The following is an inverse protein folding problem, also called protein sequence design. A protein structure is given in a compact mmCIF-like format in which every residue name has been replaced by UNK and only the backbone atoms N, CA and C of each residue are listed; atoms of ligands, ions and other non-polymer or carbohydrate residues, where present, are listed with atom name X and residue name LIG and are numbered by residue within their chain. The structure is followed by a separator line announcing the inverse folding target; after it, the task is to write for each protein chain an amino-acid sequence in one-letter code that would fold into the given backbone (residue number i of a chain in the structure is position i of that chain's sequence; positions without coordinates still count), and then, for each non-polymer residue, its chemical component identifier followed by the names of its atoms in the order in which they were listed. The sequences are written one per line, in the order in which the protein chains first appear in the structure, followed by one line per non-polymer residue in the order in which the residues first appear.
data_IF_343669165776
#
_entry.id   IF_343669165776
#
_cell.length_a   1.000
_cell.length_b   1.000
_cell.length_c   1.000
_cell.angle_alpha   90.00
_cell.angle_beta   90.00
_cell.angle_gamma   90.00
#
_symmetry.space_group_name_H-M   'P 1'
#
loop_
_entity.id
_entity.type
_entity.pdbx_description
1 polymer ?
#
# COMPACT_ATOMS: atom_id res chain seq x y z
N UNK A 1 -5.49 -28.28 -51.19
CA UNK A 1 -5.32 -27.41 -50.01
C UNK A 1 -7.01 -27.12 -49.52
N UNK A 2 -7.18 -27.97 -48.85
CA UNK A 2 -8.61 -28.51 -48.07
C UNK A 2 -8.31 -27.49 -47.04
N UNK A 3 -9.19 -26.13 -46.42
CA UNK A 3 -9.89 -25.34 -45.28
C UNK A 3 -11.04 -25.91 -45.02
N UNK A 4 -11.14 -26.79 -44.34
CA UNK A 4 -11.96 -27.31 -43.47
C UNK A 4 -12.62 -26.12 -42.77
N UNK A 5 -13.64 -25.46 -42.83
CA UNK A 5 -14.51 -24.47 -42.34
C UNK A 5 -15.19 -25.17 -41.44
N UNK A 6 -14.33 -24.08 -40.19
CA UNK A 6 -14.76 -24.71 -39.07
C UNK A 6 -16.01 -24.84 -38.49
N UNK A 7 -16.86 -25.85 -38.09
CA UNK A 7 -18.22 -25.92 -37.68
C UNK A 7 -18.47 -24.59 -36.37
N UNK A 8 -19.52 -24.35 -36.05
CA UNK A 8 -19.99 -23.51 -35.23
C UNK A 8 -19.50 -24.06 -33.75
N UNK A 9 -19.81 -25.14 -33.41
CA UNK A 9 -19.43 -26.04 -32.32
C UNK A 9 -17.89 -25.54 -31.87
N UNK A 10 -16.85 -25.89 -33.32
CA UNK A 10 -15.42 -25.88 -33.00
C UNK A 10 -14.90 -24.46 -32.72
N UNK A 11 -15.96 -23.39 -33.54
CA UNK A 11 -15.17 -22.18 -33.34
C UNK A 11 -16.03 -21.70 -31.67
N UNK A 12 -16.93 -22.28 -31.02
CA UNK A 12 -17.06 -21.91 -29.99
C UNK A 12 -16.12 -22.64 -29.18
N UNK A 13 -15.61 -23.96 -29.30
CA UNK A 13 -14.25 -24.42 -28.16
C UNK A 13 -13.09 -23.70 -28.39
N UNK A 14 -12.80 -23.25 -29.35
CA UNK A 14 -11.50 -22.42 -29.82
C UNK A 14 -11.46 -21.09 -28.81
N UNK A 15 -12.71 -20.61 -29.05
CA UNK A 15 -13.08 -19.38 -28.27
C UNK A 15 -13.07 -19.09 -27.16
N UNK A 16 -13.45 -20.48 -26.01
CA UNK A 16 -13.04 -20.98 -25.08
C UNK A 16 -12.02 -20.93 -24.23
N UNK A 17 -11.22 -22.19 -25.38
CA UNK A 17 -9.54 -22.27 -25.01
C UNK A 17 -8.89 -20.76 -25.12
N UNK A 18 -9.37 -19.99 -25.70
CA UNK A 18 -8.63 -18.99 -26.14
C UNK A 18 -9.19 -17.91 -24.95
N UNK A 19 -9.64 -17.85 -23.91
CA UNK A 19 -10.21 -17.52 -22.67
C UNK A 19 -10.02 -17.69 -21.30
N UNK A 20 -8.80 -19.08 -21.21
CA UNK A 20 -7.97 -19.18 -20.59
C UNK A 20 -6.80 -18.84 -20.06
N UNK A 21 -6.12 -18.21 -20.74
CA UNK A 21 -5.06 -17.51 -20.33
C UNK A 21 -5.34 -16.18 -20.30
N UNK A 22 -6.72 -15.42 -20.20
CA UNK A 22 -7.16 -14.25 -19.41
C UNK A 22 -7.36 -14.78 -17.70
N UNK A 23 -7.72 -15.94 -17.35
CA UNK A 23 -8.12 -16.36 -16.35
C UNK A 23 -6.76 -16.98 -15.38
N UNK A 24 -5.88 -17.23 -16.24
CA UNK A 24 -4.52 -17.67 -15.99
C UNK A 24 -3.79 -16.31 -15.09
N UNK A 25 -4.01 -15.90 -13.72
CA UNK A 25 -3.21 -15.06 -13.24
C UNK A 25 -2.35 -16.69 -12.65
N UNK A 26 -1.09 -16.12 -12.93
CA UNK A 26 0.34 -16.86 -12.96
C UNK A 26 1.31 -15.53 -12.27
N UNK A 27 0.13 -14.75 -11.25
CA UNK A 27 0.80 -14.28 -10.37
C UNK A 27 2.09 -14.55 -9.71
N UNK A 28 3.58 -14.76 -10.74
CA UNK A 28 4.74 -14.92 -10.06
C UNK A 28 5.06 -13.39 -9.17
N UNK A 29 5.82 -13.64 -8.00
CA UNK A 29 6.31 -12.25 -7.21
C UNK A 29 7.38 -11.52 -7.96
N UNK A 30 7.62 -10.72 -8.57
CA UNK A 30 8.22 -9.83 -9.45
C UNK A 30 9.91 -9.93 -8.49
N UNK A 31 10.93 -9.64 -9.56
CA UNK A 31 12.02 -9.70 -8.90
C UNK A 31 12.55 -8.60 -7.44
N UNK A 32 11.69 -7.19 -8.32
CA UNK A 32 11.52 -6.35 -7.01
C UNK A 32 11.11 -7.19 -5.40
N UNK A 33 9.59 -7.91 -5.73
CA UNK A 33 9.57 -8.46 -4.81
C UNK A 33 10.25 -9.26 -3.74
N UNK A 34 10.91 -10.07 -4.94
CA UNK A 34 11.80 -11.11 -4.63
C UNK A 34 12.84 -10.71 -3.64
N UNK A 35 13.51 -9.26 -3.79
CA UNK A 35 14.51 -8.13 -3.23
C UNK A 35 13.86 -7.93 -2.39
N UNK A 36 13.10 -7.41 -1.96
CA UNK A 36 12.23 -7.20 -0.91
C UNK A 36 12.09 -7.99 0.15
N UNK A 37 11.52 -9.05 0.00
CA UNK A 37 11.15 -10.70 0.75
C UNK A 37 12.52 -10.87 1.19
N UNK A 38 13.92 -10.64 0.53
CA UNK A 38 14.92 -10.97 0.88
C UNK A 38 15.84 -9.83 1.77
N UNK A 39 15.81 -8.86 1.86
CA UNK A 39 15.70 -7.78 2.68
C UNK A 39 14.93 -7.66 4.35
N UNK A 40 13.43 -8.55 3.93
CA UNK A 40 12.55 -8.97 4.99
C UNK A 40 14.01 -10.29 5.79
N UNK A 41 14.49 -10.84 5.00
CA UNK A 41 14.81 -12.53 5.79
C UNK A 41 14.68 -13.71 5.55
N UNK A 42 13.29 -13.34 4.07
CA UNK A 42 12.69 -14.66 4.24
C UNK A 42 13.22 -15.57 3.11
N UNK A 43 13.56 -15.04 2.18
CA UNK A 43 13.83 -15.70 0.87
C UNK A 43 15.01 -16.89 0.42
N UNK A 44 15.84 -16.21 1.82
CA UNK A 44 17.27 -16.78 1.83
C UNK A 44 17.26 -17.58 2.96
N UNK A 45 15.78 -18.23 3.53
CA UNK A 45 15.36 -19.52 4.10
C UNK A 45 14.73 -20.65 3.36
N UNK A 46 14.24 -20.50 2.10
CA UNK A 46 13.22 -21.00 1.88
C UNK A 46 13.97 -21.55 0.53
N UNK A 47 13.26 -23.18 -0.07
CA UNK A 47 14.37 -23.74 -1.03
C UNK A 47 13.10 -23.26 -2.50
N UNK A 48 13.91 -22.75 -3.27
CA UNK A 48 13.19 -22.10 -4.79
C UNK A 48 11.89 -23.04 -5.17
N UNK A 49 11.76 -24.78 -4.76
CA UNK A 49 11.01 -25.25 -5.07
C UNK A 49 9.64 -25.52 -3.68
N UNK A 50 9.68 -25.16 -3.32
CA UNK A 50 8.83 -24.54 -1.55
C UNK A 50 8.29 -23.38 -2.37
N UNK A 51 8.29 -22.47 -3.14
CA UNK A 51 8.11 -21.23 -3.10
C UNK A 51 6.49 -20.95 -3.74
N UNK A 52 6.21 -21.88 -4.46
CA UNK A 52 4.71 -22.03 -5.15
C UNK A 52 3.60 -22.46 -3.45
N UNK A 53 3.87 -23.07 -2.59
CA UNK A 53 3.01 -23.62 -1.58
C UNK A 53 3.16 -22.44 -0.82
N UNK A 54 4.39 -20.98 -0.41
CA UNK A 54 4.21 -19.98 -0.01
C UNK A 54 4.01 -18.75 -0.59
N UNK A 55 3.67 -18.96 -2.00
CA UNK A 55 3.29 -17.74 -2.59
C UNK A 55 2.18 -16.69 -2.09
N UNK A 56 1.14 -17.15 -1.47
CA UNK A 56 0.03 -16.31 -0.59
C UNK A 56 0.26 -15.96 0.21
N UNK A 57 1.28 -16.39 1.48
CA UNK A 57 1.77 -15.45 2.17
C UNK A 57 2.77 -14.49 1.92
N UNK A 58 3.77 -14.71 1.28
CA UNK A 58 4.12 -13.61 0.80
C UNK A 58 3.79 -12.77 0.57
N UNK A 59 2.94 -12.59 -0.57
CA UNK A 59 1.62 -11.38 -0.92
C UNK A 59 1.34 -11.13 0.34
N UNK A 60 0.93 -11.89 0.55
CA UNK A 60 0.40 -10.76 2.37
C UNK A 60 1.40 -10.01 2.98
N UNK A 61 2.53 -10.71 3.39
CA UNK A 61 3.40 -10.24 4.14
C UNK A 61 4.25 -8.84 3.22
N UNK A 62 4.18 -8.16 2.07
CA UNK A 62 4.50 -7.75 0.85
C UNK A 62 3.13 -6.55 0.72
N UNK A 63 2.05 -7.37 0.80
CA UNK A 63 1.30 -5.93 0.89
C UNK A 63 0.91 -5.59 1.84
N UNK A 64 1.41 -6.33 3.68
CA UNK A 64 1.42 -5.17 4.46
C UNK A 64 2.62 -3.89 4.83
N UNK A 65 3.63 -4.58 4.20
CA UNK A 65 4.65 -3.99 3.97
C UNK A 65 4.60 -2.58 2.85
N UNK A 66 3.84 -2.67 2.04
CA UNK A 66 3.70 -1.78 0.66
C UNK A 66 2.22 -0.32 1.21
N UNK A 67 1.31 -1.27 2.03
CA UNK A 67 0.69 -0.73 3.31
C UNK A 67 1.40 0.31 4.17
N UNK A 68 1.87 -0.53 5.11
CA UNK A 68 2.42 0.50 6.10
C UNK A 68 3.59 1.32 5.73
N UNK A 69 4.41 1.28 4.60
CA UNK A 69 5.16 2.34 4.43
C UNK A 69 4.14 3.43 3.48
N UNK A 70 2.99 3.16 2.77
CA UNK A 70 2.05 4.29 1.98
C UNK A 70 1.94 4.96 3.58
N UNK A 71 1.29 4.12 4.64
CA UNK A 71 0.63 5.08 5.37
C UNK A 71 1.93 5.60 6.06
N UNK A 72 2.97 5.46 6.13
CA UNK A 72 3.93 6.27 7.05
C UNK A 72 4.11 7.37 6.39
N UNK A 73 4.79 7.26 5.15
CA UNK A 73 4.59 8.40 3.88
C UNK A 73 4.02 9.60 4.26
N UNK A 74 2.52 8.85 3.68
CA UNK A 74 1.42 9.41 3.71
C UNK A 74 1.16 10.64 5.28
N UNK A 75 1.52 9.98 6.30
CA UNK A 75 1.33 10.57 7.79
C UNK A 75 2.80 11.68 7.94
N UNK A 76 3.38 11.60 7.66
CA UNK A 76 4.80 12.56 7.66
C UNK A 76 4.54 13.42 6.42
N UNK A 77 3.76 13.67 5.52
CA UNK A 77 3.58 14.50 4.43
C UNK A 77 2.31 15.59 4.91
N UNK A 78 1.27 14.73 5.12
CA UNK A 78 -0.47 15.56 5.89
C UNK A 78 0.29 16.02 7.12
N UNK A 79 0.92 15.66 8.19
CA UNK A 79 1.70 15.74 9.20
C UNK A 79 2.16 17.27 9.41
N UNK A 80 3.55 17.40 8.34
CA UNK A 80 4.16 18.29 7.69
C UNK A 80 3.41 19.58 7.21
N UNK A 81 2.16 18.82 6.39
CA UNK A 81 0.96 20.13 5.47
C UNK A 81 0.59 20.77 7.15
N UNK A 82 0.35 20.04 7.77
CA UNK A 82 -0.86 20.50 8.93
C UNK A 82 0.20 21.74 10.04
N UNK A 83 1.50 21.30 10.06
CA UNK A 83 2.46 22.30 10.89
C UNK A 83 2.13 23.54 10.37
N UNK A 84 2.72 23.70 8.74
CA UNK A 84 2.39 24.52 7.88
C UNK A 84 1.21 25.58 7.74
N UNK A 85 0.20 24.35 7.63
CA UNK A 85 -0.91 25.53 7.99
C UNK A 85 -1.00 25.91 9.11
N UNK A 86 -0.96 25.14 10.16
CA UNK A 86 -1.45 26.12 11.54
C UNK A 86 -0.08 27.08 11.83
N UNK A 87 0.69 27.11 11.47
CA UNK A 87 1.56 28.31 11.73
C UNK A 87 1.59 29.62 11.00
N UNK A 88 0.82 29.19 9.79
CA UNK A 88 0.82 30.31 8.76
C UNK A 88 -0.51 30.64 8.97
N UNK A 89 -1.72 29.85 9.56
CA UNK A 89 -3.11 30.42 10.37
C UNK A 89 -2.59 31.15 11.40
N UNK A 90 -1.56 30.69 12.49
CA UNK A 90 -1.38 31.70 13.58
C UNK A 90 -0.76 33.01 13.31
N UNK A 91 0.07 32.98 12.40
CA UNK A 91 0.69 34.26 11.55
C UNK A 91 -0.20 35.11 10.91
N UNK A 92 -1.20 34.69 10.65
CA UNK A 92 -2.55 34.99 9.91
C UNK A 92 -2.87 36.11 11.04
N UNK A 93 -3.67 35.50 11.63
CA UNK A 93 -4.74 35.85 13.03
C UNK A 93 -3.68 36.62 13.42
N UNK A 94 -2.17 37.10 13.86
CA UNK A 94 -1.41 37.62 14.51
C UNK A 94 -1.22 38.79 13.87
N UNK A 95 -1.34 38.87 12.81
CA UNK A 95 -1.27 40.19 11.48
C UNK A 95 -1.93 41.03 12.13
N UNK A 96 -1.24 42.33 12.77
CA UNK A 96 -1.95 43.86 12.37
C UNK A 96 -2.04 44.59 11.10
N UNK A 97 -2.00 44.22 9.99
CA UNK A 97 -2.43 44.12 8.71
C UNK A 97 -3.83 44.04 8.41
N UNK A 98 -4.90 44.32 8.33
CA UNK A 98 -6.07 44.41 8.17
C UNK A 98 -7.52 44.52 8.95
N UNK A 99 -8.56 44.48 8.56
CA UNK A 99 -9.55 44.32 9.29
C UNK A 99 -9.11 43.26 10.73
N UNK A 100 -9.21 43.12 11.90
CA UNK A 100 -8.94 42.00 12.67
C UNK A 100 -10.09 40.84 12.35
N UNK A 101 -10.89 40.97 11.77
CA UNK A 101 -12.30 40.14 11.98
C UNK A 101 -11.82 38.81 10.95
N UNK A 102 -11.39 39.87 9.90
CA UNK A 102 -11.17 38.91 8.50
C UNK A 102 -9.70 38.07 8.89
N UNK A 103 -8.65 38.74 9.67
CA UNK A 103 -7.90 38.14 9.74
C UNK A 103 -7.84 36.71 10.85
N UNK A 104 -8.62 37.05 11.80
CA UNK A 104 -9.68 35.91 12.84
C UNK A 104 -10.01 34.82 11.95
N UNK A 105 -10.83 35.20 11.46
CA UNK A 105 -12.03 33.96 10.34
C UNK A 105 -11.11 33.26 9.44
N UNK A 106 -10.11 34.07 8.42
CA UNK A 106 -9.21 33.25 7.57
C UNK A 106 -7.74 32.24 8.52
N UNK A 107 -6.99 33.23 8.95
CA UNK A 107 -6.47 32.68 9.61
C UNK A 107 -6.61 31.60 10.68
N UNK A 108 -7.39 31.32 11.42
CA UNK A 108 -8.51 30.99 12.68
C UNK A 108 -8.87 29.23 11.45
N UNK A 109 -8.99 29.71 10.01
CA UNK A 109 -9.93 28.63 9.38
C UNK A 109 -8.33 27.70 8.89
N UNK A 110 -8.08 28.17 8.44
CA UNK A 110 -6.12 27.80 8.01
C UNK A 110 -5.60 26.97 8.91
N UNK A 111 -5.60 27.57 10.33
CA UNK A 111 -5.08 26.88 11.50
C UNK A 111 -5.88 25.70 12.00
N UNK A 112 -7.30 25.72 11.81
CA UNK A 112 -8.23 24.37 12.10
C UNK A 112 -8.25 23.52 10.96
N UNK A 113 -7.63 24.00 9.73
CA UNK A 113 -7.48 22.84 8.83
C UNK A 113 -5.91 22.10 9.03
N UNK A 114 -5.10 22.93 9.86
CA UNK A 114 -4.09 22.23 10.15
C UNK A 114 -4.11 21.23 11.40
N UNK A 115 -4.80 21.47 12.30
CA UNK A 115 -5.18 20.93 13.24
C UNK A 115 -5.77 19.70 13.19
N UNK A 116 -6.76 19.28 11.85
CA UNK A 116 -7.21 18.35 11.06
C UNK A 116 -5.77 17.96 11.11
N UNK A 117 -5.14 17.85 9.79
CA UNK A 117 -4.12 17.46 9.06
C UNK A 117 -3.64 17.01 10.09
N UNK A 118 -2.86 17.34 11.59
CA UNK A 118 -1.95 16.60 12.24
C UNK A 118 -2.94 15.52 13.27
N UNK A 119 -3.77 15.34 13.10
CA UNK A 119 -4.65 14.45 13.74
C UNK A 119 -5.08 13.47 12.54
N UNK A 120 -5.31 13.43 11.15
CA UNK A 120 -4.84 12.48 10.73
C UNK A 120 -3.74 11.75 10.19
N UNK A 121 -2.65 12.85 10.65
CA UNK A 121 -1.54 11.75 10.23
C UNK A 121 -0.76 10.82 11.34
N UNK A 122 -1.37 11.33 12.49
CA UNK A 122 -1.87 10.27 13.67
C UNK A 122 -2.38 9.11 13.53
N UNK A 123 -3.59 9.18 12.91
CA UNK A 123 -4.20 7.86 12.89
C UNK A 123 -3.53 6.91 11.56
N UNK A 124 -2.67 7.85 10.64
CA UNK A 124 -2.13 7.24 10.05
C UNK A 124 -0.42 6.38 10.24
N UNK A 125 0.26 7.00 11.28
CA UNK A 125 0.89 6.65 12.05
C UNK A 125 0.79 5.90 12.92
N UNK A 126 -0.27 5.78 13.69
CA UNK A 126 -0.76 4.20 14.08
C UNK A 126 -1.33 3.08 13.39
N UNK A 127 -1.76 3.74 12.35
CA UNK A 127 -2.56 2.23 11.56
C UNK A 127 -0.93 1.81 10.83
N UNK A 128 0.07 2.60 10.59
CA UNK A 128 1.46 1.93 10.08
C UNK A 128 2.11 1.47 10.70
N UNK A 129 1.81 1.68 12.24
CA UNK A 129 2.47 0.52 13.38
C UNK A 129 1.55 -0.32 13.61
N UNK A 130 0.47 -0.63 13.29
CA UNK A 130 -0.53 -2.01 13.53
C UNK A 130 0.10 -2.82 12.75
N UNK A 131 -0.06 -1.82 10.87
CA UNK A 131 0.45 -2.99 9.96
C UNK A 131 1.72 -3.16 9.88
N UNK A 132 2.66 -2.77 10.84
CA UNK A 132 3.90 -3.29 11.29
C UNK A 132 4.09 -4.37 12.19
N UNK A 133 2.83 -4.62 12.92
CA UNK A 133 2.94 -5.50 13.73
C UNK A 133 2.36 -7.06 13.27
N UNK A 134 1.04 -6.64 12.27
CA UNK A 134 0.94 -7.55 11.49
C UNK A 134 1.79 -8.23 10.62
N UNK A 135 2.84 -7.86 9.47
CA UNK A 135 3.69 -7.78 9.29
C UNK A 135 4.93 -9.21 9.79
N UNK A 136 5.32 -8.54 11.28
CA UNK A 136 5.90 -9.37 11.81
C UNK A 136 5.54 -10.73 12.14
N UNK A 137 4.11 -10.33 12.46
CA UNK A 137 3.30 -11.89 13.13
C UNK A 137 3.25 -12.76 11.85
N UNK A 138 3.04 -12.42 10.77
CA UNK A 138 2.76 -13.31 9.17
C UNK A 138 4.44 -13.58 9.25
N UNK A 139 5.28 -12.88 9.44
CA UNK A 139 7.23 -13.24 9.50
C UNK A 139 7.30 -14.38 10.32
N UNK A 140 6.53 -13.99 11.77
CA UNK A 140 7.02 -14.77 12.75
C UNK A 140 6.36 -16.61 12.51
N UNK A 141 5.10 -16.66 12.14
CA UNK A 141 4.35 -17.78 11.62
C UNK A 141 5.50 -18.56 10.69
N UNK A 142 5.68 -17.77 9.59
CA UNK A 142 6.22 -18.09 8.23
C UNK A 142 8.10 -18.95 9.06
N UNK A 143 8.59 -18.16 9.72
CA UNK A 143 9.71 -18.81 9.99
C UNK A 143 9.35 -19.87 10.77
N UNK A 144 8.39 -20.26 11.94
CA UNK A 144 7.69 -21.33 12.60
C UNK A 144 7.64 -22.57 11.18
N UNK A 145 6.74 -22.21 10.38
CA UNK A 145 6.42 -23.55 9.42
C UNK A 145 7.61 -23.79 8.68
N UNK A 146 8.79 -22.41 8.52
CA UNK A 146 9.95 -23.47 8.28
C UNK A 146 11.43 -23.50 9.21
N UNK A 147 10.91 -23.96 10.68
CA UNK A 147 12.08 -24.63 11.29
C UNK A 147 11.94 -26.01 10.82
N UNK A 148 13.35 -26.72 11.21
CA UNK A 148 13.48 -28.04 10.88
C UNK A 148 12.54 -28.53 12.13
#
# INVERSE_FOLDING_TARGET
MFFLNPTPSTKLFLFILGLIPLFSNAQYLSEKDIDRLDELGVYSTIPLEDLPSYENQFRSILESDKKMRRNKTSAILVGALGVVSSLSGILIMSSDSGNGISNTLMGGGINGIGVIEMGVSLVLFNTSKKRKQERNALLERLKVDLAP
#
